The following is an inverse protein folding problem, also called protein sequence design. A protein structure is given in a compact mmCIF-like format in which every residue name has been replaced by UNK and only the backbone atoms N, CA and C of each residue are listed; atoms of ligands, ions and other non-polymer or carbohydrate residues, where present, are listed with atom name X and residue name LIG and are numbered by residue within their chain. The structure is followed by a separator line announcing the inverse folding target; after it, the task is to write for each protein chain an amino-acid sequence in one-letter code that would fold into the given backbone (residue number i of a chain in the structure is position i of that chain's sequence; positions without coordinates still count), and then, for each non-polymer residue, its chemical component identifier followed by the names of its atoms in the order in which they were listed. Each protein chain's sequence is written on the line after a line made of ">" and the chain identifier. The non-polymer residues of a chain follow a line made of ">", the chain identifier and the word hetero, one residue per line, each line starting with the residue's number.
data_IF_688413195298
#
_entry.id   IF_688413195298
#
_cell.length_a   1.000
_cell.length_b   1.000
_cell.length_c   1.000
_cell.angle_alpha   90.00
_cell.angle_beta   90.00
_cell.angle_gamma   90.00
#
_symmetry.space_group_name_H-M   'P 1'
#
loop_
_entity.id
_entity.type
_entity.pdbx_description
1 polymer ?
#
# COMPACT_ATOMS: atom_id res chain seq x y z
N UNK A 1 -17.92 19.01 -1.62
CA UNK A 1 -18.44 17.84 -1.07
C UNK A 1 -16.77 17.17 -0.91
N UNK A 2 -16.60 16.08 -1.24
CA UNK A 2 -14.59 15.28 -0.87
C UNK A 2 -14.16 15.68 -1.60
N UNK A 3 -14.39 15.83 -3.00
CA UNK A 3 -14.03 15.69 -4.21
C UNK A 3 -13.39 17.73 -4.25
N UNK A 4 -14.21 18.65 -4.12
CA UNK A 4 -14.28 19.83 -3.55
C UNK A 4 -12.71 20.17 -2.57
N UNK A 5 -12.64 18.90 -1.68
CA UNK A 5 -11.61 19.65 -0.50
C UNK A 5 -10.31 18.78 -1.14
N UNK A 6 -10.50 17.80 -1.79
CA UNK A 6 -9.40 16.91 -2.52
C UNK A 6 -9.04 17.77 -3.32
N UNK A 7 -9.75 18.55 -4.32
CA UNK A 7 -9.00 19.66 -5.20
C UNK A 7 -8.12 20.83 -4.55
N UNK A 8 -8.97 21.00 -3.43
CA UNK A 8 -8.26 22.62 -2.62
C UNK A 8 -7.22 22.07 -1.73
N UNK A 9 -6.63 20.75 -1.14
CA UNK A 9 -6.31 20.06 -0.90
C UNK A 9 -4.77 19.82 -1.69
N UNK A 10 -4.91 19.51 -3.27
CA UNK A 10 -4.37 19.51 -4.39
C UNK A 10 -3.33 21.15 -4.69
N UNK A 11 -3.96 22.17 -4.44
CA UNK A 11 -3.48 23.05 -4.85
C UNK A 11 -2.92 23.72 -3.41
N UNK A 12 -2.81 23.50 -2.13
CA UNK A 12 -2.17 23.50 -1.24
C UNK A 12 -0.75 23.09 -1.21
N UNK A 13 -0.61 21.95 -1.91
CA UNK A 13 0.24 20.70 -2.50
C UNK A 13 0.80 20.65 -3.91
N UNK A 14 1.51 21.63 -4.50
CA UNK A 14 1.14 21.88 -5.93
C UNK A 14 2.44 20.57 -5.96
N UNK A 15 3.60 20.27 -5.26
CA UNK A 15 3.90 18.98 -5.43
C UNK A 15 3.53 17.63 -5.31
N UNK A 16 2.25 17.53 -4.89
CA UNK A 16 1.25 16.44 -4.64
C UNK A 16 1.38 15.75 -6.25
N UNK A 17 1.85 14.45 -6.05
CA UNK A 17 1.16 13.35 -7.27
C UNK A 17 -0.19 13.13 -7.12
N UNK A 18 -0.65 12.57 -6.18
CA UNK A 18 -1.77 12.18 -5.58
C UNK A 18 -2.26 12.88 -4.48
N UNK A 19 -3.75 12.43 -4.08
CA UNK A 19 -4.49 13.11 -2.91
C UNK A 19 -5.32 12.11 -2.67
N UNK A 20 -5.25 11.60 -1.15
CA UNK A 20 -6.26 10.68 -0.79
C UNK A 20 -6.76 10.99 -0.06
N UNK A 21 -8.30 10.73 0.53
CA UNK A 21 -8.68 11.11 1.80
C UNK A 21 -8.74 10.55 2.69
N UNK A 22 -9.64 10.35 3.68
CA UNK A 22 -10.01 9.72 4.83
C UNK A 22 -10.79 9.16 4.58
N UNK A 23 -10.95 7.88 4.61
CA UNK A 23 -11.67 6.89 4.47
C UNK A 23 -12.35 6.28 5.44
N UNK A 24 -13.49 6.91 5.69
CA UNK A 24 -14.41 5.64 6.89
C UNK A 24 -14.87 4.54 6.59
N UNK A 25 -14.90 3.34 7.40
CA UNK A 25 -15.40 2.51 7.13
C UNK A 25 -16.81 2.45 7.43
N UNK A 26 -17.44 1.10 7.42
CA UNK A 26 -19.11 0.89 7.75
C UNK A 26 -19.30 1.21 9.48
N UNK A 27 -18.56 0.71 9.89
CA UNK A 27 -18.17 0.29 11.76
C UNK A 27 -18.11 1.79 11.96
N UNK A 28 -17.68 3.16 11.57
CA UNK A 28 -17.52 4.21 11.79
C UNK A 28 -15.98 4.37 11.93
N UNK A 29 -14.72 3.25 11.89
CA UNK A 29 -13.51 2.96 12.00
C UNK A 29 -12.76 3.89 10.80
N UNK A 30 -12.00 4.50 11.38
CA UNK A 30 -10.62 4.82 10.06
C UNK A 30 -10.11 3.61 9.44
N UNK A 31 -10.26 3.89 7.95
CA UNK A 31 -9.41 3.04 7.25
C UNK A 31 -8.02 3.32 6.95
N UNK A 32 -7.19 2.79 7.52
CA UNK A 32 -5.32 3.10 6.78
C UNK A 32 -5.23 3.38 5.61
N UNK A 33 -5.28 4.74 5.22
CA UNK A 33 -5.57 5.07 3.31
C UNK A 33 -3.88 5.33 2.95
N UNK A 34 -3.36 5.90 4.38
CA UNK A 34 -2.21 6.35 3.79
C UNK A 34 -1.07 6.11 4.89
N UNK A 35 -0.03 5.45 4.10
CA UNK A 35 0.94 4.36 4.82
C UNK A 35 2.28 4.88 4.17
N UNK A 36 3.31 4.66 5.43
CA UNK A 36 5.09 4.38 4.55
C UNK A 36 5.13 3.27 3.17
N UNK A 37 5.65 3.15 2.60
CA UNK A 37 5.95 2.32 1.86
C UNK A 37 6.82 0.86 2.70
N UNK A 38 6.42 -0.33 2.10
CA UNK A 38 6.89 -1.52 2.64
C UNK A 38 8.17 -1.69 2.15
N UNK A 39 9.19 -2.09 3.59
CA UNK A 39 10.54 -2.19 3.37
C UNK A 39 10.62 -4.33 3.87
N UNK A 40 11.50 -4.26 3.26
CA UNK A 40 12.05 -5.81 3.29
C UNK A 40 12.00 -6.04 4.81
N UNK A 41 12.87 -5.08 5.15
CA UNK A 41 12.91 -5.47 7.06
C UNK A 41 11.52 -4.96 7.78
N UNK A 42 10.93 -4.37 7.42
CA UNK A 42 9.81 -4.43 8.34
C UNK A 42 8.74 -5.36 8.06
N UNK A 43 8.63 -5.92 6.91
CA UNK A 43 8.02 -6.87 5.92
C UNK A 43 8.00 -8.14 6.43
N UNK A 44 9.78 -8.45 6.87
CA UNK A 44 10.16 -9.90 7.25
C UNK A 44 10.18 -9.56 9.11
N UNK A 45 10.42 -8.61 9.43
CA UNK A 45 10.35 -8.57 10.88
C UNK A 45 9.01 -9.26 11.70
N UNK A 46 8.15 -8.28 10.69
CA UNK A 46 6.74 -8.34 11.28
C UNK A 46 5.99 -9.58 11.00
N UNK A 47 6.52 -10.52 9.74
CA UNK A 47 6.13 -11.88 9.10
C UNK A 47 6.78 -13.36 10.50
N UNK A 48 7.71 -12.41 11.03
CA UNK A 48 8.65 -13.44 12.04
C UNK A 48 8.14 -13.15 13.41
N UNK A 49 8.21 -12.15 13.77
CA UNK A 49 7.93 -11.78 14.97
C UNK A 49 6.25 -11.29 15.92
N UNK A 50 5.48 -11.23 14.94
CA UNK A 50 4.26 -10.75 15.15
C UNK A 50 3.16 -11.81 16.06
N UNK A 51 3.60 -13.21 15.69
CA UNK A 51 3.15 -14.09 16.21
C UNK A 51 3.69 -13.90 17.88
N UNK A 52 4.51 -13.81 18.04
CA UNK A 52 5.75 -14.21 19.59
C UNK A 52 5.45 -13.02 20.30
N UNK A 53 5.62 -11.77 19.30
CA UNK A 53 6.12 -10.58 19.87
C UNK A 53 4.98 -9.64 18.83
N UNK A 54 3.42 -9.13 19.18
CA UNK A 54 2.86 -8.47 18.54
C UNK A 54 2.97 -6.79 18.11
N UNK A 55 3.85 -6.38 19.28
CA UNK A 55 4.22 -4.80 19.29
C UNK A 55 5.13 -4.68 19.53
N UNK A 56 6.37 -6.07 18.38
CA UNK A 56 7.63 -5.52 18.06
C UNK A 56 7.62 -4.40 17.31
N UNK A 57 9.02 -3.29 17.01
CA UNK A 57 9.50 -2.02 16.55
C UNK A 57 8.92 -2.13 14.99
N UNK A 58 9.04 -3.74 14.54
CA UNK A 58 8.62 -3.76 13.06
C UNK A 58 7.07 -3.75 12.52
N UNK A 59 6.53 -4.67 13.81
CA UNK A 59 5.39 -4.85 13.13
C UNK A 59 4.59 -3.63 13.51
N UNK A 60 5.18 -2.65 14.52
CA UNK A 60 4.62 -1.15 14.63
C UNK A 60 4.74 -0.23 13.59
N UNK A 61 6.20 -0.29 13.44
CA UNK A 61 6.64 0.80 11.79
C UNK A 61 5.86 0.01 10.65
N UNK A 62 5.21 -1.37 10.46
CA UNK A 62 4.71 -2.18 9.12
C UNK A 62 2.92 -1.76 9.14
N UNK A 63 3.01 -1.17 10.82
CA UNK A 63 1.35 -1.27 11.04
C UNK A 63 1.17 0.48 11.30
N UNK A 64 2.47 1.23 11.11
CA UNK A 64 2.14 2.53 11.51
C UNK A 64 1.34 3.56 10.60
N UNK A 65 0.05 3.55 10.54
CA UNK A 65 -0.77 4.13 10.28
C UNK A 65 -1.29 4.93 11.03
N UNK A 66 -0.25 6.18 11.82
CA UNK A 66 -1.02 5.60 12.88
C UNK A 66 -2.08 7.47 12.76
N UNK A 67 -1.74 8.47 11.65
CA UNK A 67 -2.40 9.76 11.67
C UNK A 67 -3.16 10.16 10.55
N UNK A 68 -4.23 10.09 11.01
CA UNK A 68 -5.35 9.45 9.36
C UNK A 68 -6.09 11.06 9.78
N UNK A 69 -5.80 12.07 10.86
CA UNK A 69 -6.69 13.04 11.65
C UNK A 69 -5.80 14.12 10.94
N UNK A 70 -4.34 14.21 10.26
CA UNK A 70 -3.85 15.72 9.82
C UNK A 70 -3.45 15.28 8.47
N UNK A 71 -3.51 16.28 7.90
CA UNK A 71 -2.96 16.87 6.53
C UNK A 71 -1.60 16.45 6.36
N UNK A 72 -1.13 15.20 5.65
CA UNK A 72 0.69 14.94 5.77
C UNK A 72 1.10 14.21 4.43
N UNK A 73 2.00 14.48 4.33
CA UNK A 73 2.45 13.53 3.17
C UNK A 73 2.94 11.67 3.58
N UNK A 74 2.27 11.09 2.93
CA UNK A 74 2.59 9.42 3.07
C UNK A 74 3.24 8.86 1.80
N UNK A 75 4.19 7.74 2.33
CA UNK A 75 4.95 6.85 1.12
C UNK A 75 3.68 6.34 0.15
N UNK A 76 2.39 6.51 -0.07
CA UNK A 76 1.77 5.98 -0.55
C UNK A 76 0.12 5.83 -0.06
N UNK A 77 -1.03 6.02 -0.62
CA UNK A 77 -2.29 6.24 -0.60
C UNK A 77 -3.02 5.03 -1.38
N UNK A 78 -4.32 4.37 -0.08
CA UNK A 78 -4.88 3.54 -1.05
C UNK A 78 -5.65 4.17 -2.33
N UNK A 79 -5.80 3.15 -3.19
CA UNK A 79 -6.17 3.17 -4.59
C UNK A 79 -8.17 2.97 -4.48
N UNK A 80 -8.38 2.92 -3.41
CA UNK A 80 -10.01 3.06 -3.45
C UNK A 80 -10.41 4.09 -3.91
N UNK A 81 -10.10 5.41 -3.24
CA UNK A 81 -10.21 7.20 -3.84
C UNK A 81 -8.94 7.58 -4.14
N UNK A 82 -8.43 8.25 -4.73
CA UNK A 82 -7.50 8.79 -5.46
C UNK A 82 -7.70 10.26 -6.01
N UNK A 83 -7.55 11.41 -5.80
CA UNK A 83 -7.40 12.49 -7.02
C UNK A 83 -6.09 12.60 -7.55
N UNK A 84 -5.84 12.37 -8.89
CA UNK A 84 -4.21 12.23 -9.49
C UNK A 84 -4.00 13.31 -10.26
N UNK A 85 -2.70 13.65 -10.05
CA UNK A 85 -2.27 14.95 -11.12
C UNK A 85 -1.78 14.07 -12.14
N UNK A 86 -2.94 14.55 -13.41
CA UNK A 86 -2.49 13.79 -14.43
C UNK A 86 -1.17 14.19 -15.36
N UNK A 87 -0.44 15.39 -15.50
CA UNK A 87 0.94 15.27 -15.65
C UNK A 87 1.78 14.04 -14.83
N UNK A 88 1.69 14.29 -13.64
CA UNK A 88 2.58 13.50 -12.59
C UNK A 88 3.02 12.59 -12.93
N UNK A 89 1.00 11.65 -13.43
CA UNK A 89 0.74 10.03 -13.37
C UNK A 89 1.34 9.71 -15.02
N UNK A 90 1.02 10.35 -15.90
CA UNK A 90 2.14 10.30 -17.20
C UNK A 90 3.45 10.57 -17.40
N UNK A 91 3.99 10.52 -16.53
CA UNK A 91 5.42 11.03 -16.50
C UNK A 91 6.00 9.79 -15.85
N UNK A 92 5.27 9.14 -14.94
CA UNK A 92 5.45 7.82 -14.56
C UNK A 92 5.06 7.08 -15.25
N UNK A 93 4.46 7.16 -16.21
CA UNK A 93 4.03 5.99 -17.37
C UNK A 93 2.34 4.93 -16.75
N UNK A 94 1.74 6.37 -15.69
CA UNK A 94 0.78 4.92 -15.47
C UNK A 94 0.63 4.07 -14.33
N UNK A 95 -0.59 3.32 -13.96
CA UNK A 95 -0.24 1.86 -13.46
C UNK A 95 0.53 0.92 -13.92
N UNK A 96 1.15 0.34 -13.33
CA UNK A 96 2.31 -0.97 -13.62
C UNK A 96 1.07 -2.15 -14.07
N UNK A 97 0.70 -2.80 -15.13
CA UNK A 97 -0.58 -3.62 -15.48
C UNK A 97 -0.16 -4.83 -15.02
N UNK A 98 1.50 -5.38 -14.84
CA UNK A 98 1.93 -6.14 -14.52
C UNK A 98 1.21 -6.77 -12.83
N UNK A 99 0.34 -5.87 -11.90
CA UNK A 99 -0.33 -6.24 -10.69
C UNK A 99 -1.05 -6.54 -11.38
N UNK A 100 -1.64 -7.45 -11.18
CA UNK A 100 -3.40 -8.29 -11.66
C UNK A 100 -4.48 -7.43 -10.04
N UNK A 101 -3.81 -7.52 -8.45
CA UNK A 101 -4.44 -7.51 -7.72
C UNK A 101 -3.28 -6.53 -6.44
N UNK A 102 -3.83 -5.82 -5.26
CA UNK A 102 -2.79 -5.23 -4.58
C UNK A 102 -1.81 -4.51 -5.35
N UNK A 103 -0.94 -4.13 -4.23
CA UNK A 103 0.60 -3.52 -4.42
C UNK A 103 0.53 -2.33 -5.39
N UNK A 104 -1.00 -2.68 -6.30
CA UNK A 104 -0.27 -1.21 -7.70
C UNK A 104 -0.78 -0.04 -7.29
N UNK A 105 -1.13 0.36 -5.84
CA UNK A 105 -1.15 1.90 -5.40
C UNK A 105 0.23 1.54 -4.41
N UNK A 106 0.80 0.75 -4.04
CA UNK A 106 1.50 1.03 -3.05
C UNK A 106 2.69 1.38 -4.25
N UNK A 107 2.81 0.66 -5.42
CA UNK A 107 3.72 0.67 -6.02
C UNK A 107 3.58 2.16 -7.45
N UNK A 108 2.19 2.52 -7.44
CA UNK A 108 2.34 4.48 -7.42
C UNK A 108 3.05 4.65 -7.19
N UNK A 109 2.42 5.06 -5.73
CA UNK A 109 3.10 6.00 -4.49
C UNK A 109 4.45 5.79 -4.76
N UNK A 110 5.31 4.80 -4.47
CA UNK A 110 6.50 4.73 -4.46
C UNK A 110 6.98 5.16 -5.97
N UNK A 111 6.56 5.32 -6.80
CA UNK A 111 7.06 5.93 -8.56
C UNK A 111 6.79 7.10 -8.10
N UNK A 112 6.14 8.12 -7.34
CA UNK A 112 5.66 9.05 -7.90
C UNK A 112 6.93 9.71 -6.46
N UNK A 113 7.08 9.55 -5.61
CA UNK A 113 8.00 9.43 -4.39
C UNK A 113 9.57 9.69 -5.56
N UNK A 114 10.08 8.29 -6.10
CA UNK A 114 11.00 8.31 -6.85
C UNK A 114 11.00 9.49 -8.17
N UNK A 115 10.25 9.96 -8.13
CA UNK A 115 9.84 10.66 -9.40
C UNK A 115 9.92 12.40 -8.86
N UNK A 116 10.12 12.73 -7.57
CA UNK A 116 10.03 13.78 -6.73
C UNK A 116 9.11 14.35 -5.99
N UNK A 117 7.93 13.27 -6.09
CA UNK A 117 6.06 14.16 -6.14
C UNK A 117 5.95 13.36 -4.62
N UNK A 118 5.27 14.01 -4.16
CA UNK A 118 4.90 13.56 -2.70
C UNK A 118 3.25 12.80 -3.05
N UNK A 119 2.71 11.85 -2.22
CA UNK A 119 1.33 11.58 -1.90
C UNK A 119 0.87 12.09 -0.71
N UNK A 120 -0.64 12.68 -0.79
CA UNK A 120 -0.48 13.63 0.59
C UNK A 120 -2.12 13.28 0.95
N UNK A 121 -2.24 12.82 2.03
CA UNK A 121 -3.43 12.56 2.80
C UNK A 121 -4.19 13.72 3.59
N UNK A 122 -5.46 14.06 2.92
CA UNK A 122 -6.06 15.18 3.04
C UNK A 122 -7.44 14.52 3.94
N UNK A 123 -7.72 14.78 5.26
CA UNK A 123 -8.70 14.00 6.07
C UNK A 123 -9.93 15.17 6.29
N UNK A 124 -9.70 16.03 5.59
CA UNK A 124 -11.03 17.25 5.31
C UNK A 124 -12.04 16.52 4.51
N UNK A 125 -11.54 15.98 3.11
CA UNK A 125 -12.04 15.24 2.30
C UNK A 125 -12.38 13.56 3.17
N UNK A 126 -13.65 13.63 2.94
CA UNK A 126 -14.23 12.23 4.24
C UNK A 126 -15.17 11.30 2.91
N UNK A 127 -14.27 9.98 3.18
CA UNK A 127 -15.69 9.39 1.78
C UNK A 127 -15.95 8.08 2.89
N UNK A 128 -16.90 7.35 2.46
CA UNK A 128 -17.55 5.93 3.10
C UNK A 128 -16.98 4.96 2.13
N UNK A 129 -16.21 3.78 2.71
CA UNK A 129 -16.14 2.59 1.52
C UNK A 129 -15.97 1.53 2.36
N UNK A 130 -17.11 0.37 1.81
CA UNK A 130 -17.39 -0.83 2.38
C UNK A 130 -16.40 -1.86 1.69
N UNK A 131 -15.55 -2.07 2.83
CA UNK A 131 -14.22 -2.80 2.91
C UNK A 131 -14.14 -4.25 2.40
N UNK A 132 -14.02 -5.12 1.78
CA UNK A 132 -14.17 -6.46 1.44
C UNK A 132 -15.38 -7.03 0.84
N UNK A 133 -16.10 -6.64 0.01
CA UNK A 133 -16.75 -6.95 -0.80
C UNK A 133 -16.47 -7.70 -2.17
N UNK A 134 -14.95 -7.06 -2.65
CA UNK A 134 -14.48 -7.92 -3.41
C UNK A 134 -13.40 -9.26 -3.11
N UNK A 135 -12.90 -8.42 -1.80
CA UNK A 135 -11.57 -9.58 -1.14
C UNK A 135 -11.97 -10.53 0.09
N UNK A 136 -13.02 -10.55 0.56
CA UNK A 136 -13.78 -11.42 1.10
C UNK A 136 -14.20 -12.40 0.71
N UNK A 137 -14.65 -12.50 -0.28
CA UNK A 137 -15.70 -13.87 -0.84
C UNK A 137 -14.31 -15.28 -1.26
N UNK A 138 -13.20 -14.92 -1.54
CA UNK A 138 -12.39 -15.35 -2.44
C UNK A 138 -11.06 -15.65 -1.85
N UNK A 139 -10.87 -15.55 -0.63
CA UNK A 139 -9.70 -15.89 0.03
C UNK A 139 -8.13 -16.34 -0.74
N UNK A 140 -8.35 -17.45 -1.19
CA UNK A 140 -7.87 -18.83 -1.02
C UNK A 140 -7.29 -18.24 -2.83
N UNK A 141 -7.66 -17.31 -3.59
CA UNK A 141 -7.50 -16.39 -4.53
C UNK A 141 -6.08 -15.57 -4.07
N UNK A 142 -7.11 -14.72 -3.72
CA UNK A 142 -6.54 -13.09 -2.91
C UNK A 142 -4.90 -13.02 -2.62
N UNK A 143 -4.78 -14.24 -1.33
CA UNK A 143 -3.50 -14.55 -0.83
C UNK A 143 -2.43 -14.45 -1.25
N UNK A 144 -2.95 -15.45 -2.47
CA UNK A 144 -1.81 -16.05 -3.68
C UNK A 144 -1.20 -15.06 -4.49
N UNK A 145 -2.33 -14.11 -5.03
CA UNK A 145 -2.22 -12.69 -5.66
C UNK A 145 -1.31 -11.44 -5.13
N UNK A 146 -1.67 -11.14 -4.13
CA UNK A 146 -1.18 -10.40 -2.80
C UNK A 146 0.35 -10.85 -2.86
N UNK A 147 0.70 -12.35 -2.43
CA UNK A 147 1.90 -12.68 -2.63
C UNK A 147 3.22 -12.24 -3.74
N UNK A 148 2.17 -12.47 -4.60
CA UNK A 148 2.83 -12.69 -6.38
C UNK A 148 2.91 -10.87 -6.09
N UNK A 149 1.96 -9.68 -5.97
CA UNK A 149 2.40 -8.60 -6.16
C UNK A 149 3.31 -7.92 -4.92
N UNK A 150 3.69 -8.79 -3.88
CA UNK A 150 4.29 -8.36 -2.47
C UNK A 150 6.21 -8.70 -3.35
N UNK A 151 5.57 -10.01 -4.11
CA UNK A 151 7.12 -10.51 -3.97
C UNK A 151 8.08 -9.50 -5.23
N UNK A 152 6.91 -9.04 -6.63
CA UNK A 152 7.37 -8.50 -7.52
C UNK A 152 7.70 -6.97 -7.08
N UNK A 153 7.14 -5.84 -6.38
CA UNK A 153 6.90 -5.11 -5.67
C UNK A 153 8.45 -5.00 -5.45
N UNK A 154 9.05 -6.06 -4.10
CA UNK A 154 10.32 -6.13 -3.68
C UNK A 154 11.56 -6.44 -4.46
N UNK A 155 11.10 -6.99 -5.60
CA UNK A 155 11.63 -8.00 -6.77
C UNK A 155 12.04 -6.59 -7.54
N UNK A 156 11.66 -5.38 -7.72
CA UNK A 156 11.61 -4.63 -8.42
C UNK A 156 12.96 -3.43 -7.94
N UNK A 157 12.35 -3.47 -6.65
CA UNK A 157 13.27 -2.44 -5.53
C UNK A 157 14.57 -2.78 -5.25
N UNK A 158 14.90 -4.19 -5.90
CA UNK A 158 16.37 -5.31 -5.58
C UNK A 158 17.14 -5.47 -6.49
N UNK A 159 17.34 -4.42 -7.91
CA UNK A 159 17.11 -5.15 -9.45
C UNK A 159 18.73 -5.92 -9.89
N UNK A 160 19.54 -5.72 -8.70
CA UNK A 160 21.04 -5.80 -9.39
C UNK A 160 21.21 -7.28 -8.91
N UNK A 161 21.99 -7.88 -9.70
CA UNK A 161 22.32 -9.58 -9.92
C UNK A 161 22.86 -10.12 -8.52
N UNK A 162 23.56 -9.13 -7.49
CA UNK A 162 24.25 -9.57 -6.43
C UNK A 162 23.00 -9.78 -5.06
N UNK A 163 21.76 -8.79 -5.74
CA UNK A 163 20.40 -9.32 -4.59
C UNK A 163 19.63 -10.53 -5.16
N UNK A 164 19.89 -10.90 -5.82
CA UNK A 164 19.40 -12.33 -6.55
C UNK A 164 19.15 -12.86 -5.09
N UNK A 165 19.86 -13.45 -4.22
CA UNK A 165 19.61 -14.19 -2.98
C UNK A 165 18.61 -13.86 -2.35
N UNK A 166 18.30 -12.57 -2.15
CA UNK A 166 17.54 -11.84 -1.55
C UNK A 166 16.03 -11.85 -2.23
N UNK A 167 16.15 -12.13 -3.68
CA UNK A 167 15.37 -12.28 -4.18
C UNK A 167 14.23 -13.61 -4.26
N UNK A 168 15.61 -14.92 -4.19
CA UNK A 168 14.88 -15.96 -3.66
C UNK A 168 14.39 -16.67 -2.74
N UNK A 169 14.72 -16.13 -1.86
CA UNK A 169 14.60 -16.03 -0.11
C UNK A 169 13.23 -15.48 -0.46
N UNK A 170 12.97 -14.53 -0.55
CA UNK A 170 11.73 -13.73 -0.73
C UNK A 170 10.60 -14.61 -1.38
N UNK A 171 10.39 -15.24 -2.86
CA UNK A 171 9.97 -15.49 -3.13
C UNK A 171 9.59 -16.93 -2.68
N UNK A 172 10.48 -17.70 -2.55
CA UNK A 172 10.40 -19.01 -1.44
C UNK A 172 9.40 -18.93 -0.30
N UNK A 173 9.64 -17.77 0.51
CA UNK A 173 8.85 -17.67 1.96
C UNK A 173 7.70 -17.24 2.01
N UNK A 174 7.65 -16.50 0.31
CA UNK A 174 6.00 -16.13 0.27
C UNK A 174 5.33 -17.54 -0.43
N UNK A 175 5.94 -18.41 -0.99
CA UNK A 175 5.48 -19.38 -1.48
C UNK A 175 4.95 -20.49 -0.63
N UNK A 176 6.10 -20.77 0.78
CA UNK A 176 6.10 -21.35 1.35
C UNK A 176 4.45 -20.66 2.75
N UNK A 177 4.56 -19.34 2.47
CA UNK A 177 2.99 -19.04 3.71
C UNK A 177 1.84 -18.82 2.70
N UNK A 178 2.27 -18.91 1.66
CA UNK A 178 0.61 -18.98 0.91
C UNK A 178 0.01 -20.52 0.78
N UNK A 179 0.56 -21.50 1.00
CA UNK A 179 0.49 -23.07 1.08
C UNK A 179 0.31 -23.32 2.22
N UNK A 180 1.05 -23.16 3.42
CA UNK A 180 0.59 -23.13 4.64
C UNK A 180 -0.77 -22.38 4.92
N UNK A 181 -0.92 -20.72 4.47
CA UNK A 181 -1.98 -20.47 5.12
C UNK A 181 -3.05 -21.04 4.52
N UNK A 182 -3.45 -21.20 3.09
CA UNK A 182 -4.30 -21.74 2.09
C UNK A 182 -4.50 -23.49 2.73
N UNK A 183 -3.69 -24.45 3.34
CA UNK A 183 -3.80 -25.10 3.45
C UNK A 183 -4.59 -25.18 5.12
N UNK A 184 -4.52 -24.86 5.88
CA UNK A 184 -5.21 -24.19 7.17
C UNK A 184 -6.56 -23.28 6.62
N UNK A 185 -6.99 -23.04 6.28
CA UNK A 185 -8.38 -22.52 5.60
C UNK A 185 -9.32 -23.43 5.06
N UNK A 186 -8.58 -24.56 4.25
CA UNK A 186 -9.74 -25.97 4.46
C UNK A 186 -9.96 -27.03 5.37
#
# INVERSE_FOLDING_TARGET
>A
GSIDELIECAHRWPNAADVGPYIRQEDGSAYPSARAIPTLSNGIGHALLSGIWPNNPWSKAYRDNAVMDKERVAGWLSGSCLLVRWDAFCRIGGFDERYFMYMEDVDLGDRFGRAGFTNVLCPTAQITHAVGHSAGKHPESMLPAHHESAYRFQADRHPHWWQAPIRVMLWIGLKIRSVVVVGFTK
#
